data_IF_868933552376
#
_entry.id   IF_868933552376
#
_cell.length_a   1.000
_cell.length_b   1.000
_cell.length_c   1.000
_cell.angle_alpha   90.00
_cell.angle_beta   90.00
_cell.angle_gamma   90.00
#
_symmetry.space_group_name_H-M   'P 1'
#
loop_
_entity.id
_entity.type
_entity.pdbx_description
1 polymer ?
#
# COMPACT_ATOMS: atom_id res chain seq x y z
N UNK A 1 -13.41 17.30 1.52
CA UNK A 1 -13.93 16.29 1.34
C UNK A 1 -13.47 15.52 2.31
N UNK A 2 -13.97 15.28 3.49
CA UNK A 2 -13.54 14.11 4.10
C UNK A 2 -13.28 12.50 4.21
N UNK A 3 -12.25 11.73 4.19
CA UNK A 3 -12.12 10.62 4.75
C UNK A 3 -11.99 10.04 6.38
N UNK A 4 -12.81 9.28 6.56
CA UNK A 4 -12.58 8.89 7.77
C UNK A 4 -12.19 7.28 7.69
N UNK A 5 -10.91 6.97 8.59
CA UNK A 5 -10.51 5.89 8.75
C UNK A 5 -10.23 5.30 9.79
N UNK A 6 -10.61 4.21 10.33
CA UNK A 6 -10.09 3.31 11.70
C UNK A 6 -10.39 2.09 11.96
N UNK A 7 -9.25 1.11 12.76
CA UNK A 7 -9.44 -0.10 12.90
C UNK A 7 -10.96 -0.67 13.90
N UNK A 8 -11.37 -1.55 13.42
CA UNK A 8 -11.99 -1.87 14.29
C UNK A 8 -11.20 -3.42 15.35
N UNK A 9 -12.33 -3.74 15.55
CA UNK A 9 -11.75 -5.29 16.57
C UNK A 9 -12.24 -6.35 16.10
N UNK A 10 -13.21 -6.26 15.29
CA UNK A 10 -13.64 -8.00 14.86
C UNK A 10 -14.48 -7.61 13.00
N UNK A 11 -13.97 -8.75 12.51
CA UNK A 11 -14.77 -8.96 11.04
C UNK A 11 -16.05 -8.51 11.18
N UNK A 12 -17.07 -9.27 12.36
CA UNK A 12 -18.49 -8.64 12.27
C UNK A 12 -18.77 -7.24 12.22
N UNK A 13 -18.04 -6.73 13.24
CA UNK A 13 -17.84 -4.93 13.35
C UNK A 13 -18.12 -3.91 11.86
N UNK A 14 -16.78 -4.97 11.18
CA UNK A 14 -16.91 -4.01 10.14
C UNK A 14 -17.61 -4.15 8.95
N UNK A 15 -18.09 -6.26 8.96
CA UNK A 15 -19.49 -6.37 8.03
C UNK A 15 -20.99 -5.43 8.50
N UNK A 16 -21.49 -5.37 9.61
CA UNK A 16 -22.23 -4.05 10.11
C UNK A 16 -22.10 -2.65 9.49
N UNK A 17 -20.86 -2.17 9.74
CA UNK A 17 -20.79 -0.65 9.68
C UNK A 17 -20.48 -0.49 7.86
N UNK A 18 -20.19 -1.39 6.70
CA UNK A 18 -20.08 -1.46 5.45
C UNK A 18 -20.95 -2.23 4.72
N UNK A 19 -21.23 -2.79 5.18
CA UNK A 19 -22.11 -4.41 4.31
C UNK A 19 -21.34 -4.91 3.30
N UNK A 20 -21.48 -5.49 2.41
CA UNK A 20 -20.65 -6.33 1.24
C UNK A 20 -19.50 -5.30 0.85
N UNK A 21 -19.25 -4.06 0.95
CA UNK A 21 -17.99 -3.63 0.54
C UNK A 21 -16.72 -4.08 1.03
N UNK A 22 -16.42 -5.18 1.48
CA UNK A 22 -14.82 -5.36 2.39
C UNK A 22 -14.19 -6.23 1.06
N UNK A 23 -13.28 -5.56 1.09
CA UNK A 23 -12.05 -6.13 0.44
C UNK A 23 -10.94 -7.18 1.08
N UNK A 24 -10.70 -8.06 1.10
CA UNK A 24 -10.24 -9.16 1.72
C UNK A 24 -8.79 -9.96 0.91
N UNK A 25 -7.62 -9.12 2.03
CA UNK A 25 -6.37 -9.38 1.90
C UNK A 25 -5.98 -10.45 2.23
N UNK A 26 -4.97 -11.02 1.62
CA UNK A 26 -4.50 -12.39 2.13
C UNK A 26 -5.14 -13.82 2.16
N UNK A 27 -4.71 -14.69 2.82
CA UNK A 27 -5.43 -15.74 2.84
C UNK A 27 -6.36 -16.05 4.00
N UNK A 28 -6.95 -16.82 4.07
CA UNK A 28 -8.35 -17.10 5.07
C UNK A 28 -8.08 -16.52 6.68
N UNK A 29 -7.08 -16.35 7.02
CA UNK A 29 -7.12 -15.60 8.73
C UNK A 29 -7.11 -14.23 8.60
N UNK A 30 -7.81 -13.47 9.17
CA UNK A 30 -8.42 -11.80 9.06
C UNK A 30 -7.79 -11.82 10.16
N UNK A 31 -7.08 -10.49 10.52
CA UNK A 31 -6.78 -10.00 12.11
C UNK A 31 -6.49 -8.64 12.17
N UNK A 32 -6.80 -7.96 10.70
CA UNK A 32 -6.62 -6.18 10.84
C UNK A 32 -7.86 -6.20 9.78
N UNK A 33 -9.00 -5.26 11.08
CA UNK A 33 -9.84 -4.99 10.21
C UNK A 33 -10.47 -2.89 10.03
N UNK A 34 -9.97 -2.79 8.61
CA UNK A 34 -10.06 -1.37 8.29
C UNK A 34 -11.21 -0.64 7.88
N UNK A 35 -11.76 -0.06 8.63
CA UNK A 35 -13.11 0.90 8.08
C UNK A 35 -12.72 2.26 7.39
N UNK A 36 -13.34 2.63 6.18
CA UNK A 36 -13.38 3.41 5.59
C UNK A 36 -13.89 4.32 5.51
N UNK A 37 -15.01 5.07 5.86
CA UNK A 37 -15.66 6.25 5.27
C UNK A 37 -15.58 7.37 4.17
N UNK A 38 -16.60 7.48 3.25
CA UNK A 38 -16.45 8.55 2.43
C UNK A 38 -17.89 9.63 2.26
N UNK A 39 -17.84 10.16 1.92
CA UNK A 39 -19.45 11.15 2.19
C UNK A 39 -20.69 10.12 2.48
N UNK A 40 -20.81 9.23 1.01
CA UNK A 40 -21.87 8.44 0.53
C UNK A 40 -21.46 7.13 0.40
N UNK A 41 -20.30 6.63 -0.12
CA UNK A 41 -20.14 5.19 1.20
C UNK A 41 -18.87 4.82 2.27
N UNK A 42 -19.00 3.75 2.43
CA UNK A 42 -17.84 2.92 2.97
C UNK A 42 -17.45 1.90 2.48
N UNK A 43 -16.22 1.51 3.29
CA UNK A 43 -15.47 0.62 2.57
C UNK A 43 -14.85 -0.35 3.79
N UNK A 44 -14.48 -1.75 3.59
CA UNK A 44 -13.51 -2.20 4.47
C UNK A 44 -12.78 -3.13 4.21
N UNK A 45 -11.28 -3.31 4.90
CA UNK A 45 -10.61 -4.00 4.23
C UNK A 45 -10.00 -4.83 5.41
N UNK A 46 -10.39 -6.06 5.21
CA UNK A 46 -10.00 -7.01 6.19
C UNK A 46 -8.34 -8.07 5.62
N UNK A 47 -7.75 -8.06 6.22
CA UNK A 47 -6.40 -8.47 6.22
C UNK A 47 -5.85 -9.41 7.24
N UNK A 48 -4.60 -10.39 6.74
CA UNK A 48 -3.62 -10.72 7.81
C UNK A 48 -2.74 -9.62 7.94
N UNK A 49 -2.39 -9.28 9.07
CA UNK A 49 -0.94 -8.30 8.81
C UNK A 49 0.46 -9.18 9.10
N UNK A 50 0.42 -10.43 9.33
CA UNK A 50 1.78 -11.06 9.29
C UNK A 50 2.84 -10.23 10.16
N UNK A 51 2.09 -9.34 11.12
CA UNK A 51 3.58 -8.74 12.09
C UNK A 51 3.18 -7.07 11.28
N UNK A 52 3.31 -6.96 10.32
CA UNK A 52 2.88 -5.68 9.28
C UNK A 52 1.67 -4.60 9.32
N UNK A 53 1.70 -4.08 10.28
CA UNK A 53 0.17 -3.42 10.52
C UNK A 53 -0.26 -2.92 8.43
N UNK A 54 -1.63 -2.83 8.39
CA UNK A 54 -1.70 -2.36 7.51
C UNK A 54 -1.38 -0.48 7.22
N UNK A 55 -1.28 0.16 6.28
CA UNK A 55 -0.21 1.50 5.95
C UNK A 55 -1.36 2.14 4.98
N UNK A 56 -1.87 3.15 5.40
CA UNK A 56 -2.89 4.38 4.96
C UNK A 56 -1.79 5.38 4.41
N UNK A 57 -1.79 5.95 2.89
CA UNK A 57 -1.10 7.37 2.82
C UNK A 57 -2.39 8.24 1.72
N UNK A 58 -2.22 9.66 1.85
CA UNK A 58 -3.06 10.01 1.48
C UNK A 58 -2.78 11.14 0.56
N UNK A 59 -3.15 11.25 -0.59
CA UNK A 59 -2.79 12.21 -1.41
C UNK A 59 -3.64 13.04 -2.29
N UNK A 60 -3.58 14.25 -1.43
CA UNK A 60 -4.57 15.58 -1.26
C UNK A 60 -4.46 16.09 -2.74
N UNK A 61 -3.32 16.60 -3.39
CA UNK A 61 -2.90 17.17 -4.79
C UNK A 61 -4.05 15.83 -5.82
N UNK A 62 -4.36 15.04 -5.38
CA UNK A 62 -4.68 13.82 -6.62
C UNK A 62 -6.18 13.63 -6.02
N UNK A 63 -6.70 13.66 -4.73
CA UNK A 63 -7.49 13.09 -4.11
C UNK A 63 -7.86 11.68 -4.30
N UNK A 64 -6.64 11.26 -3.79
CA UNK A 64 -6.34 9.69 -4.01
C UNK A 64 -6.14 9.19 -2.51
N UNK A 65 -6.66 8.04 -1.88
CA UNK A 65 -6.20 7.06 -0.85
C UNK A 65 -5.37 5.60 -1.14
N UNK A 66 -4.02 6.10 -0.84
CA UNK A 66 -3.94 4.21 -1.15
C UNK A 66 -3.66 3.77 0.40
N UNK A 67 -4.11 2.24 0.53
CA UNK A 67 -3.73 1.76 1.42
C UNK A 67 -2.75 -0.05 0.80
N UNK A 68 -1.79 0.52 1.89
CA UNK A 68 -0.82 -1.14 1.63
C UNK A 68 -1.21 -2.45 2.62
N UNK A 69 -1.55 -3.68 2.26
CA UNK A 69 -1.83 -4.55 3.29
C UNK A 69 -1.70 -5.73 2.68
N UNK A 70 -1.43 -6.60 3.90
CA UNK A 70 -0.84 -8.34 2.99
C UNK A 70 -0.22 -7.97 2.04
N UNK A 71 -0.35 -8.56 0.98
CA UNK A 71 -0.52 -8.39 -0.78
C UNK A 71 -1.32 -7.78 -1.04
N UNK A 72 -1.78 -6.49 -0.63
CA UNK A 72 -2.19 -5.60 -1.52
C UNK A 72 -1.94 -5.00 -1.42
N UNK A 73 -2.03 -3.73 -2.66
CA UNK A 73 -1.80 -2.91 -2.67
C UNK A 73 -3.05 -2.18 -3.53
N UNK A 74 -3.82 -1.09 -2.54
CA UNK A 74 -5.60 -0.75 -3.17
C UNK A 74 -5.75 0.67 -3.20
N UNK A 75 -6.27 1.59 -3.94
CA UNK A 75 -6.32 2.63 -4.13
C UNK A 75 -7.61 2.92 -4.46
N UNK A 76 -7.98 3.96 -3.78
CA UNK A 76 -9.59 4.68 -3.68
C UNK A 76 -9.29 6.15 -4.20
N UNK A 77 -10.39 6.73 -5.33
CA UNK A 77 -10.69 8.23 -5.66
C UNK A 77 -11.61 8.69 -5.29
N UNK A 78 -11.33 9.52 -4.02
CA UNK A 78 -12.01 10.28 -2.96
C UNK A 78 -13.01 10.94 -3.31
N UNK A 79 -12.99 11.58 -4.59
CA UNK A 79 -14.06 12.11 -5.57
C UNK A 79 -15.58 11.47 -5.50
N UNK A 80 -15.18 9.92 -6.77
CA UNK A 80 -16.06 9.45 -6.82
C UNK A 80 -16.28 8.34 -6.01
N UNK A 81 -15.65 7.93 -4.62
CA UNK A 81 -15.97 7.72 -3.61
C UNK A 81 -15.99 6.11 -3.98
N UNK A 82 -14.69 5.16 -5.38
CA UNK A 82 -15.09 4.19 -5.92
C UNK A 82 -13.16 4.35 -5.54
N UNK A 83 -13.33 2.13 -5.60
CA UNK A 83 -12.32 1.64 -6.15
C UNK A 83 -11.47 1.86 -7.52
N UNK A 84 -10.19 2.75 -7.31
CA UNK A 84 -9.73 2.86 -8.66
C UNK A 84 -8.67 1.64 -8.80
N UNK A 85 -8.34 1.03 -8.16
CA UNK A 85 -7.21 0.10 -8.65
C UNK A 85 -7.14 -1.52 -6.85
N UNK A 86 -7.12 -2.72 -6.87
CA UNK A 86 -7.06 -3.57 -5.87
C UNK A 86 -5.27 -4.37 -6.73
N UNK A 87 -4.58 -4.13 -6.79
CA UNK A 87 -3.31 -4.80 -6.95
C UNK A 87 -2.86 -5.75 -6.20
N UNK A 88 -2.78 -6.89 -6.16
CA UNK A 88 -2.15 -8.27 -5.61
C UNK A 88 -0.96 -7.59 -5.68
N UNK A 89 0.24 -8.03 -4.99
CA UNK A 89 1.84 -8.21 -5.05
C UNK A 89 2.02 -9.69 -4.82
N UNK A 90 3.80 -9.42 -5.68
CA UNK A 90 4.14 -10.42 -5.78
C UNK A 90 4.35 -10.92 -4.15
N UNK A 91 5.17 -9.99 -3.59
CA UNK A 91 5.75 -9.98 -1.89
C UNK A 91 4.73 -9.84 -0.95
N UNK A 92 5.18 -9.81 0.08
CA UNK A 92 4.04 -8.65 1.43
C UNK A 92 4.85 -7.43 1.58
N UNK A 93 3.58 -6.62 1.98
CA UNK A 93 3.76 -4.82 1.58
C UNK A 93 4.29 -4.95 2.99
N UNK A 94 5.77 -4.18 3.30
CA UNK A 94 6.17 -3.36 4.16
C UNK A 94 5.82 -1.83 4.00
N UNK A 95 5.68 -1.00 3.42
CA UNK A 95 5.89 0.31 3.76
C UNK A 95 5.75 1.32 2.55
N UNK A 96 4.05 2.10 2.60
CA UNK A 96 4.48 2.82 1.57
C UNK A 96 5.44 4.58 1.83
N UNK A 97 6.39 4.67 0.79
CA UNK A 97 7.18 5.91 1.05
C UNK A 97 6.97 6.68 -0.21
N UNK A 98 6.48 8.13 0.01
CA UNK A 98 6.66 9.76 -0.59
C UNK A 98 7.42 10.32 -0.90
N UNK A 99 7.79 10.50 -2.56
CA UNK A 99 8.61 11.67 -2.39
C UNK A 99 8.19 12.44 -3.81
N UNK A 100 8.00 13.76 -3.71
CA UNK A 100 7.04 14.43 -4.61
C UNK A 100 6.16 14.03 -4.96
N UNK A 101 5.76 13.71 -6.15
CA UNK A 101 4.70 13.12 -7.33
C UNK A 101 4.47 11.41 -6.71
N UNK A 102 5.87 10.67 -6.72
CA UNK A 102 5.97 9.45 -6.37
C UNK A 102 5.25 8.90 -5.33
N UNK A 103 5.29 7.57 -5.38
CA UNK A 103 4.34 6.84 -4.33
C UNK A 103 5.03 5.32 -4.48
N UNK A 104 6.08 5.20 -3.51
CA UNK A 104 6.46 3.65 -3.47
C UNK A 104 6.50 2.38 -2.49
N UNK A 105 5.79 1.96 -3.20
CA UNK A 105 5.29 0.72 -2.58
C UNK A 105 6.44 -0.74 -2.20
N UNK A 106 7.17 -0.21 -0.90
CA UNK A 106 7.95 -0.99 -0.21
C UNK A 106 7.47 -2.13 -0.16
N UNK A 107 7.86 -3.45 -0.64
CA UNK A 107 7.94 -5.15 -0.42
C UNK A 107 8.67 -5.91 0.32
N UNK A 108 8.64 -7.12 0.68
CA UNK A 108 9.91 -7.97 1.09
C UNK A 108 10.77 -7.88 0.26
N UNK A 109 10.31 -7.73 -0.84
CA UNK A 109 11.79 -8.45 -1.98
C UNK A 109 11.53 -7.72 -3.52
N UNK A 110 10.80 -6.29 -3.03
CA UNK A 110 10.79 -5.23 -3.90
C UNK A 110 10.02 -3.99 -3.81
N UNK A 111 10.24 -3.52 -4.66
CA UNK A 111 10.16 -2.15 -4.86
C UNK A 111 8.78 -2.09 -6.12
N UNK A 112 7.94 -0.82 -6.04
CA UNK A 112 7.10 -0.50 -7.06
C UNK A 112 6.57 1.02 -6.84
N UNK A 113 6.59 1.77 -7.80
CA UNK A 113 6.89 3.08 -8.24
C UNK A 113 5.28 3.06 -9.14
N UNK A 114 4.65 4.34 -8.03
CA UNK A 114 3.22 5.21 -8.86
C UNK A 114 3.14 6.25 -8.75
N UNK A 115 2.68 6.60 -10.00
CA UNK A 115 2.37 8.56 -10.20
C UNK A 115 0.83 8.26 -9.90
N UNK A 116 0.25 9.14 -9.15
CA UNK A 116 -1.07 8.76 -8.47
C UNK A 116 -1.72 7.35 -8.95
N UNK A 117 -2.31 6.69 -9.72
CA UNK A 117 -3.17 5.57 -10.44
C UNK A 117 -2.10 4.85 -11.35
N UNK A 118 -1.06 5.50 -11.27
CA UNK A 118 -0.33 4.34 -12.65
C UNK A 118 0.94 4.04 -12.13
N UNK A 119 0.63 2.78 -12.39
CA UNK A 119 2.39 2.63 -11.96
C UNK A 119 3.27 2.88 -13.15
N UNK A 120 4.40 2.92 -12.85
CA UNK A 120 5.08 3.36 -13.35
C UNK A 120 6.66 2.18 -13.62
N UNK A 121 7.03 1.88 -12.97
CA UNK A 121 8.25 1.12 -12.58
C UNK A 121 8.21 -0.06 -11.63
N UNK A 122 8.42 -1.30 -11.80
CA UNK A 122 8.50 -2.15 -10.52
C UNK A 122 9.95 -2.95 -10.66
N UNK A 123 10.62 -2.97 -9.72
CA UNK A 123 12.01 -3.41 -9.32
C UNK A 123 12.44 -4.65 -8.04
N UNK A 124 12.54 -5.62 -8.84
CA UNK A 124 12.25 -6.78 -7.47
C UNK A 124 14.33 -7.70 -7.44
N UNK A 125 14.12 -7.74 -5.97
CA UNK A 125 16.04 -7.79 -5.68
C UNK A 125 15.57 -9.56 -5.34
N UNK A 126 16.74 -10.02 -5.48
CA UNK A 126 17.18 -12.10 -5.04
C UNK A 126 16.75 -11.94 -3.71
N UNK A 127 16.79 -11.30 -2.69
CA UNK A 127 16.83 -11.27 -1.07
C UNK A 127 16.04 -10.27 -0.57
N UNK A 128 15.49 -10.56 0.69
CA UNK A 128 14.88 -9.93 1.24
C UNK A 128 15.25 -8.12 2.04
N UNK A 129 14.34 -7.59 1.44
CA UNK A 129 15.25 -5.73 1.94
C UNK A 129 14.80 -5.81 3.52
N UNK A 130 15.76 -5.35 3.58
CA UNK A 130 16.30 -4.80 5.19
C UNK A 130 16.06 -3.25 5.84
N UNK A 131 16.39 -2.69 4.67
CA UNK A 131 16.47 -1.38 4.76
C UNK A 131 16.70 -0.81 3.78
N UNK A 132 15.96 0.38 3.49
CA UNK A 132 15.96 1.52 2.40
C UNK A 132 15.61 2.88 3.06
N UNK A 133 15.59 3.89 2.14
CA UNK A 133 16.02 5.22 2.52
C UNK A 133 15.95 5.75 1.36
N UNK A 134 15.29 7.25 1.08
CA UNK A 134 15.32 8.32 -0.11
C UNK A 134 16.71 8.75 0.24
N UNK A 135 17.56 9.07 -0.72
CA UNK A 135 18.38 9.86 -1.05
C UNK A 135 18.93 10.56 -2.52
N UNK A 136 18.53 11.58 -2.12
CA UNK A 136 17.86 12.85 -3.45
C UNK A 136 17.47 12.10 -4.59
N UNK A 137 17.73 11.69 -5.87
CA UNK A 137 17.25 11.57 -6.88
C UNK A 137 17.55 9.73 -6.59
N UNK A 138 17.69 9.05 -6.11
CA UNK A 138 17.79 7.61 -5.63
C UNK A 138 16.87 6.82 -4.71
N UNK A 139 16.46 6.05 -4.23
CA UNK A 139 16.23 5.02 -3.38
C UNK A 139 17.29 3.85 -3.01
N UNK A 140 18.07 4.19 -1.85
CA UNK A 140 19.09 3.12 -1.28
C UNK A 140 18.03 1.73 -1.11
N UNK A 141 18.33 0.60 -1.06
CA UNK A 141 18.28 -0.52 -0.52
C UNK A 141 19.48 -1.72 -0.17
N UNK A 142 18.76 -2.00 1.21
CA UNK A 142 19.48 -2.61 1.46
C UNK A 142 19.10 -4.22 1.64
N UNK A 143 19.21 -5.43 1.35
CA UNK A 143 18.97 -6.81 1.58
C UNK A 143 19.50 -7.62 2.17
N UNK A 144 19.00 -8.68 2.92
CA UNK A 144 19.56 -9.18 4.03
C UNK A 144 20.74 -10.38 3.75
N UNK A 145 21.56 -10.54 2.76
CA UNK A 145 22.39 -10.75 1.89
C UNK A 145 23.73 -10.24 2.26
N UNK A 146 23.23 -8.74 2.59
CA UNK A 146 24.35 -7.72 2.88
C UNK A 146 24.63 -6.86 1.55
N UNK A 147 23.78 -7.22 0.33
CA UNK A 147 24.32 -6.12 -0.79
C UNK A 147 23.21 -4.74 -0.51
N UNK A 148 23.82 -3.93 -1.33
CA UNK A 148 23.12 -2.88 -1.69
C UNK A 148 22.98 -2.62 -2.98
N UNK A 149 21.65 -1.48 -3.38
CA UNK A 149 21.30 -0.84 -4.38
C UNK A 149 20.66 0.60 -4.54
N UNK A 150 21.09 1.30 -5.67
CA UNK A 150 20.68 2.62 -5.56
C UNK A 150 19.45 2.11 -7.00
N UNK A 151 18.13 2.61 -6.76
CA UNK A 151 17.48 2.36 -7.89
C UNK A 151 17.13 3.92 -7.81
N UNK A 152 17.25 4.49 -8.97
CA UNK A 152 16.88 5.67 -9.45
C UNK A 152 15.52 5.91 -9.30
N UNK A 153 15.29 7.14 -8.49
CA UNK A 153 13.37 7.34 -8.58
C UNK A 153 12.57 7.56 -9.90
N UNK A 154 13.45 7.79 -10.71
CA UNK A 154 12.60 8.07 -12.03
C UNK A 154 12.36 6.67 -12.90
N UNK A 155 13.34 5.79 -12.94
CA UNK A 155 13.33 5.42 -14.31
C UNK A 155 13.18 3.93 -13.38
N UNK A 156 13.48 3.71 -12.29
CA UNK A 156 13.78 2.18 -11.78
C UNK A 156 14.93 1.37 -12.00
N UNK A 157 15.65 1.82 -12.55
CA UNK A 157 16.73 1.44 -12.74
C UNK A 157 17.99 1.25 -11.53
N UNK A 158 18.48 -0.12 -11.83
CA UNK A 158 19.66 -0.39 -10.64
C UNK A 158 20.64 -0.12 -10.96
N UNK A 159 21.57 0.29 -9.80
CA UNK A 159 22.59 0.61 -9.98
C UNK A 159 23.74 0.23 -8.78
#
# INVERSE_FOLDING_TARGET
MFVTTRFLETLESLKENVGGNIIYCGDDTYNNFLYIKFAHKAYGVACCDYGIKPQISFNSKQNLLYIGASQNFICFGIEKENIVFNNKLSFLFYEILTESEYVFVICECGVICYIGSTQIWETYFKDIICDYKIIGKQLFIKCMDGLEYFVDLQSGKVS
#
